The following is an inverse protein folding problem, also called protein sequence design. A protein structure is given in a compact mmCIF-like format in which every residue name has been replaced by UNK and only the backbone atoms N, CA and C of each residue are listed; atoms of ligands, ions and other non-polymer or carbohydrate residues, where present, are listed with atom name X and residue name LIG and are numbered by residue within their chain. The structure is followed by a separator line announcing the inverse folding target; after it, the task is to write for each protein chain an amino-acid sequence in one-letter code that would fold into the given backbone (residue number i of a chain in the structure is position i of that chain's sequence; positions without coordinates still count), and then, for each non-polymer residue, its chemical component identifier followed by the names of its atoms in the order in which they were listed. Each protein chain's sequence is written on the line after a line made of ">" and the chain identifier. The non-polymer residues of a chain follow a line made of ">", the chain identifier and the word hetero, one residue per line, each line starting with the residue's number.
data_IF_820086810736
#
_entry.id   IF_820086810736
#
_cell.length_a   1.000
_cell.length_b   1.000
_cell.length_c   1.000
_cell.angle_alpha   90.00
_cell.angle_beta   90.00
_cell.angle_gamma   90.00
#
_symmetry.space_group_name_H-M   'P 1'
#
loop_
_entity.id
_entity.type
_entity.pdbx_description
1 polymer ?
#
# COMPACT_ATOMS: atom_id res chain seq x y z
N UNK A 1 -56.87 -20.13 -18.95
CA UNK A 1 -56.77 -19.07 -18.33
C UNK A 1 -55.91 -18.33 -19.42
N UNK A 2 -56.51 -17.52 -20.20
CA UNK A 2 -55.86 -16.22 -20.74
C UNK A 2 -56.22 -15.07 -20.69
N UNK A 3 -57.09 -14.24 -19.40
CA UNK A 3 -57.21 -13.38 -18.93
C UNK A 3 -55.80 -12.24 -19.06
N UNK A 4 -55.31 -12.79 -17.84
CA UNK A 4 -53.61 -12.23 -16.78
C UNK A 4 -53.05 -11.78 -18.25
N UNK A 5 -52.61 -12.01 -19.61
CA UNK A 5 -52.27 -11.86 -20.64
C UNK A 5 -52.51 -10.36 -21.44
N UNK A 6 -53.66 -10.10 -21.42
CA UNK A 6 -54.38 -8.73 -21.79
C UNK A 6 -54.45 -7.35 -20.65
N UNK A 7 -54.78 -8.37 -19.98
CA UNK A 7 -54.17 -7.06 -18.59
C UNK A 7 -52.87 -6.40 -18.34
N UNK A 8 -51.97 -7.48 -18.67
CA UNK A 8 -50.55 -6.86 -18.31
C UNK A 8 -50.00 -6.06 -19.58
N UNK A 9 -50.77 -6.38 -21.15
CA UNK A 9 -50.14 -5.56 -22.02
C UNK A 9 -51.08 -4.58 -22.50
N UNK A 10 -52.21 -3.90 -21.20
CA UNK A 10 -52.94 -3.14 -20.93
C UNK A 10 -52.24 -2.02 -20.04
N UNK A 11 -51.66 -2.49 -19.46
CA UNK A 11 -50.85 -2.07 -18.16
C UNK A 11 -49.30 -1.38 -19.01
N UNK A 12 -48.83 -2.06 -19.74
CA UNK A 12 -47.31 -1.88 -20.54
C UNK A 12 -47.80 -0.98 -21.10
N UNK A 13 -48.73 -0.79 -21.93
CA UNK A 13 -49.19 0.10 -23.07
C UNK A 13 -49.37 1.48 -22.15
N UNK A 14 -50.19 1.56 -21.13
CA UNK A 14 -50.69 2.86 -20.13
C UNK A 14 -49.11 3.31 -19.73
N UNK A 15 -48.51 2.44 -19.05
CA UNK A 15 -47.19 2.79 -18.70
C UNK A 15 -46.61 3.40 -19.72
N UNK A 16 -46.10 2.79 -20.62
CA UNK A 16 -45.09 3.51 -21.57
C UNK A 16 -45.27 5.08 -22.30
N UNK A 17 -46.48 4.99 -22.45
CA UNK A 17 -47.05 6.31 -23.00
C UNK A 17 -47.46 7.10 -21.74
N UNK A 18 -47.21 7.07 -20.31
CA UNK A 18 -47.39 7.82 -19.51
C UNK A 18 -45.67 8.33 -19.32
N UNK A 19 -45.00 7.34 -19.68
CA UNK A 19 -43.27 7.25 -19.52
C UNK A 19 -42.40 8.07 -20.64
N UNK A 20 -43.13 7.97 -21.85
CA UNK A 20 -42.56 8.69 -22.85
C UNK A 20 -43.28 9.43 -23.63
N UNK A 21 -43.74 10.54 -23.15
CA UNK A 21 -45.04 11.63 -23.68
C UNK A 21 -44.18 12.26 -24.69
N UNK A 22 -42.51 12.26 -25.37
CA UNK A 22 -42.65 13.14 -26.65
C UNK A 22 -42.74 11.89 -27.68
N UNK A 23 -42.64 10.73 -27.39
CA UNK A 23 -42.54 9.79 -28.42
C UNK A 23 -44.20 9.62 -29.35
N UNK A 24 -43.97 9.25 -30.26
CA UNK A 24 -45.50 9.02 -30.93
C UNK A 24 -46.12 7.44 -30.72
N UNK A 25 -46.99 7.16 -30.61
CA UNK A 25 -47.69 5.91 -30.47
C UNK A 25 -46.85 4.80 -31.43
N UNK A 26 -46.93 5.11 -32.08
CA UNK A 26 -46.44 4.50 -33.84
C UNK A 26 -44.89 4.18 -33.29
N UNK A 27 -43.88 4.72 -32.77
CA UNK A 27 -42.90 4.38 -32.92
C UNK A 27 -42.70 3.18 -31.75
N UNK A 28 -43.40 3.70 -30.21
CA UNK A 28 -43.71 2.85 -29.58
C UNK A 28 -43.45 1.64 -29.52
N UNK A 29 -44.61 1.35 -30.52
CA UNK A 29 -45.23 -0.08 -31.15
C UNK A 29 -43.76 -0.80 -32.03
N UNK A 30 -43.56 -0.11 -32.73
CA UNK A 30 -42.19 -0.25 -33.26
C UNK A 30 -41.10 -0.97 -32.39
N UNK A 31 -40.83 -0.51 -31.46
CA UNK A 31 -39.75 -0.46 -30.68
C UNK A 31 -40.02 -1.87 -29.19
N UNK A 32 -41.27 -2.08 -29.24
CA UNK A 32 -42.06 -3.57 -28.74
C UNK A 32 -42.29 -4.40 -29.67
N UNK A 33 -41.96 -4.19 -30.55
CA UNK A 33 -41.95 -5.33 -31.73
C UNK A 33 -40.46 -5.75 -32.08
N UNK A 34 -39.22 -4.88 -32.55
CA UNK A 34 -38.05 -5.36 -32.02
C UNK A 34 -37.51 -6.50 -30.66
N UNK A 35 -37.42 -8.01 -31.77
CA UNK A 35 -36.61 -9.03 -31.23
C UNK A 35 -35.53 -8.41 -30.43
N UNK A 36 -35.07 -7.90 -29.48
CA UNK A 36 -34.26 -7.56 -28.86
C UNK A 36 -33.15 -8.79 -29.08
N UNK A 37 -31.83 -8.94 -29.61
CA UNK A 37 -30.62 -9.41 -29.47
C UNK A 37 -29.87 -9.04 -28.58
N UNK A 38 -29.78 -9.56 -27.11
CA UNK A 38 -28.70 -9.36 -26.17
C UNK A 38 -27.71 -10.32 -26.43
N UNK A 39 -26.39 -9.60 -27.98
CA UNK A 39 -25.49 -9.82 -27.85
C UNK A 39 -24.09 -9.57 -26.14
N UNK A 40 -24.39 -11.54 -25.78
CA UNK A 40 -23.48 -11.31 -24.78
C UNK A 40 -21.83 -11.14 -24.92
N UNK A 41 -21.62 -10.32 -25.07
CA UNK A 41 -19.97 -9.79 -25.15
C UNK A 41 -19.43 -10.47 -23.70
N UNK A 42 -19.10 -11.38 -24.25
CA UNK A 42 -17.78 -12.57 -23.50
C UNK A 42 -16.77 -12.08 -23.74
N UNK A 43 -16.50 -10.88 -22.74
CA UNK A 43 -15.12 -10.45 -22.27
C UNK A 43 -14.27 -11.52 -22.33
N UNK A 44 -13.39 -11.92 -23.18
CA UNK A 44 -12.01 -13.23 -22.99
C UNK A 44 -11.94 -13.32 -21.53
N UNK A 45 -11.23 -13.36 -20.11
CA UNK A 45 -10.62 -12.76 -19.54
C UNK A 45 -9.65 -13.82 -19.53
N UNK A 46 -8.65 -12.51 -19.95
CA UNK A 46 -7.05 -12.78 -20.17
C UNK A 46 -6.48 -13.35 -19.07
N UNK A 47 -6.50 -14.57 -18.96
CA UNK A 47 -5.78 -15.45 -18.02
C UNK A 47 -4.18 -14.85 -17.71
N UNK A 48 -3.86 -13.95 -16.89
CA UNK A 48 -2.59 -13.35 -16.58
C UNK A 48 -1.69 -14.56 -16.11
N UNK A 49 -0.77 -14.54 -17.24
CA UNK A 49 0.84 -15.77 -17.68
C UNK A 49 0.97 -14.94 -16.32
N UNK A 50 1.57 -16.14 -15.65
CA UNK A 50 1.92 -15.79 -14.42
C UNK A 50 3.73 -15.69 -14.27
N UNK A 51 4.13 -14.83 -14.45
CA UNK A 51 5.40 -13.71 -14.73
C UNK A 51 6.20 -14.96 -13.59
N UNK A 52 7.19 -15.85 -14.59
CA UNK A 52 8.12 -16.83 -13.54
C UNK A 52 9.42 -15.64 -12.52
N UNK A 53 8.44 -15.44 -11.40
CA UNK A 53 9.55 -14.63 -10.84
C UNK A 53 10.69 -15.50 -10.26
N UNK A 54 11.63 -15.48 -10.42
CA UNK A 54 13.32 -15.62 -9.40
C UNK A 54 12.23 -16.48 -8.52
N UNK A 55 12.90 -17.62 -7.93
CA UNK A 55 12.43 -18.62 -6.83
C UNK A 55 13.42 -17.30 -6.07
N UNK A 56 13.05 -16.94 -5.07
CA UNK A 56 14.18 -16.09 -4.45
C UNK A 56 13.65 -17.13 -2.86
N UNK A 57 14.59 -16.94 -1.86
CA UNK A 57 14.52 -17.57 -0.84
C UNK A 57 13.10 -17.78 0.08
N UNK A 58 12.74 -18.58 0.16
CA UNK A 58 11.60 -18.80 1.36
C UNK A 58 11.87 -18.03 2.41
N UNK A 59 10.94 -17.74 3.49
CA UNK A 59 11.04 -17.00 4.82
C UNK A 59 11.83 -18.26 5.53
N UNK A 60 11.72 -19.89 5.86
CA UNK A 60 12.32 -20.75 6.11
C UNK A 60 13.66 -20.80 5.21
N UNK A 61 13.73 -20.65 4.40
CA UNK A 61 15.53 -20.99 3.75
C UNK A 61 16.41 -19.43 5.11
N UNK A 62 15.87 -18.17 4.48
CA UNK A 62 16.42 -17.05 4.87
C UNK A 62 16.42 -16.86 6.76
N UNK A 63 15.46 -17.50 7.38
CA UNK A 63 16.07 -18.26 8.85
C UNK A 63 17.07 -19.01 8.90
N UNK A 64 17.31 -20.19 8.34
CA UNK A 64 18.16 -21.12 8.30
C UNK A 64 19.33 -20.92 7.63
N UNK A 65 19.94 -19.90 6.75
CA UNK A 65 20.88 -19.22 6.14
C UNK A 65 21.20 -18.03 7.22
N UNK A 66 20.42 -18.05 8.67
CA UNK A 66 20.56 -16.87 9.30
C UNK A 66 20.89 -14.92 9.11
N UNK A 67 20.32 -14.62 7.74
CA UNK A 67 20.95 -13.80 6.91
C UNK A 67 20.51 -12.36 7.39
N UNK A 68 19.92 -12.52 8.44
CA UNK A 68 19.80 -11.03 9.12
C UNK A 68 19.89 -11.06 10.85
N UNK A 69 20.77 -12.09 10.67
CA UNK A 69 21.05 -12.55 12.40
C UNK A 69 22.69 -11.57 12.27
N UNK A 70 22.85 -10.58 13.22
CA UNK A 70 24.05 -10.39 13.53
C UNK A 70 24.62 -11.05 14.66
N UNK A 71 26.00 -11.49 14.02
CA UNK A 71 26.64 -12.25 15.08
C UNK A 71 26.78 -11.27 16.57
N UNK A 72 27.30 -12.39 17.74
CA UNK A 72 27.13 -11.56 18.93
C UNK A 72 28.33 -11.35 19.36
N UNK A 73 29.48 -11.64 18.47
CA UNK A 73 30.68 -10.60 18.79
C UNK A 73 30.65 -9.46 18.03
N UNK A 74 29.46 -9.09 17.45
CA UNK A 74 29.47 -7.81 16.23
C UNK A 74 28.97 -7.02 16.71
N UNK A 75 27.42 -7.54 17.82
CA UNK A 75 27.01 -6.86 18.10
C UNK A 75 27.32 -5.48 19.49
N UNK A 76 28.23 -4.84 19.39
CA UNK A 76 28.77 -4.09 20.21
C UNK A 76 28.21 -2.51 19.50
N UNK A 77 27.79 -2.23 20.58
CA UNK A 77 27.49 -0.58 20.21
C UNK A 77 28.37 0.51 19.56
N UNK A 78 29.82 0.05 20.28
CA UNK A 78 30.73 1.07 19.80
C UNK A 78 31.01 1.00 18.01
N UNK A 79 31.19 -0.57 17.69
CA UNK A 79 31.34 -0.65 16.25
C UNK A 79 30.27 -0.07 15.55
N UNK A 80 29.25 0.72 16.06
CA UNK A 80 27.92 0.83 14.82
C UNK A 80 28.32 2.85 14.88
N UNK A 81 29.67 3.34 15.66
CA UNK A 81 29.04 4.48 15.86
C UNK A 81 29.98 5.63 14.86
N UNK A 82 30.73 4.97 13.69
CA UNK A 82 30.96 5.14 12.87
C UNK A 82 29.90 5.16 11.86
N UNK A 83 29.60 4.27 11.84
CA UNK A 83 27.65 4.48 11.08
C UNK A 83 27.42 5.60 11.24
N UNK A 84 27.04 5.82 12.60
CA UNK A 84 26.30 7.32 13.23
C UNK A 84 26.65 8.36 12.68
N UNK A 85 28.00 8.55 12.75
CA UNK A 85 29.09 9.97 12.13
C UNK A 85 28.56 9.97 10.52
N UNK A 86 28.43 8.59 9.79
CA UNK A 86 28.45 8.57 8.46
C UNK A 86 26.66 9.13 7.53
N UNK A 87 26.06 8.86 8.82
CA UNK A 87 24.48 9.22 8.71
C UNK A 87 24.26 10.44 8.67
N UNK A 88 25.04 10.82 9.78
CA UNK A 88 25.19 13.03 10.35
C UNK A 88 25.51 13.32 9.16
N UNK A 89 26.59 13.39 8.53
CA UNK A 89 26.94 13.62 7.42
C UNK A 89 26.21 13.65 6.01
N UNK A 90 25.56 12.53 6.09
CA UNK A 90 24.14 12.32 4.68
C UNK A 90 23.18 13.15 5.05
N UNK A 91 22.73 13.47 6.29
CA UNK A 91 21.53 14.20 6.32
C UNK A 91 21.85 15.68 6.26
N UNK A 92 23.47 15.90 6.61
CA UNK A 92 23.37 17.10 6.32
C UNK A 92 23.45 17.47 5.01
N UNK A 93 24.29 16.75 4.23
CA UNK A 93 24.14 17.02 2.76
C UNK A 93 23.35 17.15 2.21
N UNK A 94 22.41 16.17 2.64
CA UNK A 94 20.93 15.59 1.73
C UNK A 94 20.18 17.10 1.89
N UNK A 95 20.24 17.82 3.16
CA UNK A 95 19.03 19.18 4.13
C UNK A 95 20.19 20.34 3.20
N UNK A 96 21.14 20.48 2.72
CA UNK A 96 22.11 21.46 2.23
C UNK A 96 22.61 22.52 3.52
N UNK A 97 22.73 21.48 4.46
CA UNK A 97 23.26 22.78 5.64
C UNK A 97 22.03 22.65 6.25
N UNK A 98 21.74 22.12 7.77
CA UNK A 98 20.27 22.62 8.46
C UNK A 98 20.62 24.38 9.27
N UNK A 99 20.23 24.90 7.95
CA UNK A 99 20.59 26.74 8.72
C UNK A 99 19.47 26.95 9.05
N UNK A 100 19.15 28.26 9.92
CA UNK A 100 18.46 28.69 10.89
C UNK A 100 16.76 28.67 9.81
N UNK A 101 17.17 29.17 8.72
CA UNK A 101 16.34 30.05 7.69
C UNK A 101 15.60 28.17 6.59
N UNK A 102 15.89 26.97 7.20
CA UNK A 102 15.83 26.07 6.79
C UNK A 102 14.10 25.39 6.63
N UNK A 103 13.18 25.89 5.55
CA UNK A 103 12.05 25.67 6.23
C UNK A 103 11.73 24.19 6.43
N UNK A 104 10.73 24.21 7.32
CA UNK A 104 10.79 22.67 7.88
C UNK A 104 9.95 21.64 7.13
N UNK A 105 9.25 21.96 6.15
CA UNK A 105 8.23 21.65 5.35
C UNK A 105 9.24 21.03 4.04
N UNK A 106 10.36 21.61 3.53
CA UNK A 106 11.18 20.96 2.63
C UNK A 106 12.03 20.03 3.83
N UNK A 107 12.75 20.14 4.75
CA UNK A 107 13.19 18.75 5.65
C UNK A 107 12.58 17.75 5.73
N UNK A 108 11.28 17.99 6.22
CA UNK A 108 10.12 16.88 6.15
C UNK A 108 10.04 16.12 5.37
N UNK A 109 10.14 16.50 3.79
CA UNK A 109 9.89 16.03 3.05
C UNK A 109 10.79 15.21 2.46
N UNK A 110 12.13 15.53 2.77
CA UNK A 110 13.63 14.81 2.73
C UNK A 110 13.68 13.68 3.36
N UNK A 111 13.73 14.07 4.80
CA UNK A 111 13.35 12.95 5.61
C UNK A 111 12.67 11.93 5.67
N UNK A 112 11.56 12.12 5.09
CA UNK A 112 10.66 11.16 4.40
C UNK A 112 10.87 9.71 3.53
N UNK A 113 11.97 10.27 2.59
CA UNK A 113 12.83 9.90 1.47
C UNK A 113 14.33 9.36 1.79
N UNK A 114 14.59 10.05 2.74
CA UNK A 114 15.77 9.49 3.60
C UNK A 114 16.32 7.84 3.84
N UNK A 115 16.99 7.40 3.71
CA UNK A 115 17.58 6.15 4.41
C UNK A 115 17.70 6.70 5.99
N UNK A 116 17.38 5.56 7.19
CA UNK A 116 17.60 5.55 8.19
C UNK A 116 18.48 4.94 8.61
N UNK A 117 19.39 3.91 8.29
CA UNK A 117 20.19 3.40 8.89
C UNK A 117 20.93 3.84 9.17
N UNK A 118 21.70 3.68 10.32
CA UNK A 118 22.43 4.48 11.15
C UNK A 118 22.02 5.46 11.93
N UNK A 119 20.50 5.80 11.86
CA UNK A 119 20.19 6.92 13.08
C UNK A 119 20.15 6.57 14.07
N UNK A 120 20.21 7.64 14.99
CA UNK A 120 19.80 7.15 16.23
C UNK A 120 18.30 7.85 16.35
N UNK A 121 17.60 6.62 17.11
CA UNK A 121 16.11 6.83 17.44
C UNK A 121 15.51 6.85 18.55
N UNK A 122 14.76 7.12 19.69
CA UNK A 122 14.56 7.21 20.95
C UNK A 122 12.52 6.77 20.59
N UNK A 123 12.43 5.77 21.56
CA UNK A 123 10.52 5.35 21.14
C UNK A 123 9.97 6.43 22.48
N UNK A 124 9.44 7.51 22.00
CA UNK A 124 9.06 8.38 23.06
C UNK A 124 7.70 7.97 23.20
N UNK A 125 6.85 7.37 22.34
CA UNK A 125 5.23 6.51 22.37
C UNK A 125 4.93 5.42 21.77
N UNK A 126 4.26 4.40 22.73
CA UNK A 126 4.25 2.99 22.03
C UNK A 126 2.61 2.85 22.62
N UNK A 127 1.98 1.84 21.99
CA UNK A 127 1.07 0.86 22.37
C UNK A 127 1.35 -0.12 23.97
N UNK A 128 2.53 -0.70 23.53
CA UNK A 128 3.36 -1.25 24.34
C UNK A 128 4.11 -0.42 25.10
N UNK A 129 4.00 -0.19 26.76
CA UNK A 129 4.79 0.46 27.80
C UNK A 129 6.32 0.10 27.79
N UNK A 130 6.53 -1.36 27.30
CA UNK A 130 7.89 -1.66 27.96
C UNK A 130 8.58 -0.91 26.54
N UNK A 131 8.12 -0.79 25.26
CA UNK A 131 9.27 -0.19 24.74
C UNK A 131 9.67 1.41 24.46
N UNK A 132 8.54 2.02 25.42
CA UNK A 132 8.63 3.47 25.70
C UNK A 132 10.32 3.34 26.53
N UNK A 133 11.11 4.69 26.00
CA UNK A 133 12.15 4.94 26.33
C UNK A 133 13.82 4.42 25.77
N UNK A 134 12.93 3.16 24.75
CA UNK A 134 14.00 2.87 24.36
C UNK A 134 14.85 3.48 23.35
N UNK A 135 16.25 3.66 23.22
CA UNK A 135 16.72 4.47 22.26
C UNK A 135 18.47 3.83 21.89
N UNK A 136 18.52 3.58 20.62
CA UNK A 136 19.08 3.24 19.81
C UNK A 136 19.66 3.47 18.26
N UNK A 137 20.72 3.00 17.58
CA UNK A 137 21.11 2.73 16.31
C UNK A 137 20.63 2.18 15.85
N UNK A 138 19.71 2.59 14.61
CA UNK A 138 19.00 1.67 13.57
C UNK A 138 20.06 0.87 12.81
N UNK A 139 20.28 -0.40 12.62
CA UNK A 139 20.90 -1.20 11.96
C UNK A 139 20.01 -1.91 10.72
N UNK A 140 18.84 -2.49 10.79
CA UNK A 140 18.02 -2.75 10.12
C UNK A 140 16.91 -2.54 9.76
N UNK A 141 15.93 -2.15 8.36
CA UNK A 141 14.36 -1.76 8.40
C UNK A 141 14.18 -2.64 7.60
N UNK A 142 12.90 -3.41 8.32
CA UNK A 142 11.64 -4.12 7.39
C UNK A 142 10.79 -3.37 7.59
N UNK A 143 9.66 -3.79 6.40
CA UNK A 143 8.46 -3.14 6.27
C UNK A 143 7.66 -2.68 7.40
N UNK A 144 7.82 -3.16 8.69
CA UNK A 144 7.06 -3.04 9.62
C UNK A 144 8.05 -3.03 10.88
N UNK A 145 8.99 -3.16 10.92
CA UNK A 145 10.31 -3.42 12.31
C UNK A 145 11.09 -2.72 12.12
N UNK A 146 11.77 -1.97 13.18
CA UNK A 146 13.29 -1.64 13.04
C UNK A 146 14.16 -2.45 14.07
N UNK A 147 15.23 -2.87 13.66
CA UNK A 147 16.43 -3.36 14.30
C UNK A 147 17.42 -2.46 15.01
N UNK A 148 17.30 -2.25 16.59
CA UNK A 148 18.39 -1.37 16.94
C UNK A 148 19.25 -1.69 17.65
N UNK A 149 20.42 -1.14 17.77
CA UNK A 149 21.12 -1.52 19.07
C UNK A 149 21.22 -0.44 19.86
N UNK A 150 21.12 -0.74 21.25
CA UNK A 150 21.21 -0.40 22.24
C UNK A 150 22.45 -0.18 23.05
N UNK A 151 22.58 1.33 23.68
CA UNK A 151 24.26 1.60 24.55
C UNK A 151 24.38 -0.28 25.66
N UNK A 152 23.44 -0.82 25.79
CA UNK A 152 23.70 -2.01 26.56
C UNK A 152 24.34 -3.04 25.76
N UNK A 153 24.60 -3.10 24.54
CA UNK A 153 25.25 -3.49 23.41
C UNK A 153 24.29 -5.30 23.17
N UNK A 154 22.83 -4.61 23.21
CA UNK A 154 21.75 -5.54 23.26
C UNK A 154 21.04 -5.27 21.88
N UNK A 155 20.92 -5.72 20.92
CA UNK A 155 19.57 -5.62 19.82
C UNK A 155 18.30 -5.68 20.10
N UNK A 156 17.38 -5.04 19.82
CA UNK A 156 16.44 -5.11 20.46
C UNK A 156 15.58 -4.96 18.83
#
# INVERSE_FOLDING_TARGET
>A
QPEGSEEAKAFVNAFLKRSMPKMKDEAIQDILTRKAVVLEHYSKKKTKQKKKTTKGFTAKQRREMRLFEIEPEQQRYTIFLPLHELWKQYIRDLCHGLKPDAQPHMVQGKLLKADLHGAIVTVTKSKCPSYVGITGIILQEFKHVFKIITKEDKLK
#
